data_IF_378974767501
#
_entry.id   IF_378974767501
#
_cell.length_a   1.000
_cell.length_b   1.000
_cell.length_c   1.000
_cell.angle_alpha   90.00
_cell.angle_beta   90.00
_cell.angle_gamma   90.00
#
_symmetry.space_group_name_H-M   'P 1'
#
loop_
_entity.id
_entity.type
_entity.pdbx_description
1 polymer ?
#
# COMPACT_ATOMS: atom_id res chain seq x y z
N UNK A 1 4.43 -21.35 3.93
CA UNK A 1 5.43 -20.46 3.36
C UNK A 1 6.73 -20.74 4.29
N UNK A 2 7.67 -21.04 3.37
CA UNK A 2 9.03 -21.64 3.43
C UNK A 2 9.80 -20.60 4.92
N UNK A 3 10.26 -21.08 6.00
CA UNK A 3 11.01 -20.84 6.90
C UNK A 3 11.97 -19.70 6.46
N UNK A 4 12.18 -18.16 6.18
CA UNK A 4 13.10 -17.66 5.90
C UNK A 4 14.38 -17.86 6.95
N UNK A 5 15.18 -18.45 6.67
CA UNK A 5 16.50 -18.63 7.48
C UNK A 5 16.91 -17.47 7.35
N UNK A 6 17.60 -16.75 8.87
CA UNK A 6 18.05 -15.82 9.54
C UNK A 6 19.43 -15.97 8.89
N UNK A 7 20.13 -14.44 8.29
CA UNK A 7 21.83 -14.76 8.51
C UNK A 7 22.48 -15.15 10.21
N UNK A 8 23.30 -15.86 9.74
CA UNK A 8 23.79 -16.15 11.29
C UNK A 8 24.34 -15.07 12.17
N UNK A 9 24.34 -13.82 11.46
CA UNK A 9 25.43 -12.83 11.81
C UNK A 9 24.27 -11.96 12.67
N UNK A 10 22.90 -11.88 11.60
CA UNK A 10 21.68 -11.31 12.11
C UNK A 10 21.19 -12.00 13.28
N UNK A 11 21.61 -13.44 13.71
CA UNK A 11 20.96 -14.27 14.94
C UNK A 11 22.24 -13.73 16.27
N UNK A 12 23.23 -13.79 15.94
CA UNK A 12 24.29 -13.23 16.99
C UNK A 12 23.78 -11.58 17.22
N UNK A 13 23.43 -11.07 16.22
CA UNK A 13 23.26 -9.87 16.38
C UNK A 13 21.93 -9.46 17.39
N UNK A 14 20.89 -10.51 16.95
CA UNK A 14 19.96 -10.38 17.91
C UNK A 14 20.09 -10.75 19.41
N UNK A 15 20.57 -11.57 19.66
CA UNK A 15 21.16 -12.00 20.85
C UNK A 15 21.67 -11.02 21.71
N UNK A 16 22.97 -10.40 20.77
CA UNK A 16 23.85 -9.25 21.24
C UNK A 16 22.93 -8.21 22.03
N UNK A 17 21.81 -7.99 21.11
CA UNK A 17 21.14 -6.43 21.41
C UNK A 17 20.16 -6.47 22.51
N UNK A 18 19.63 -8.16 22.36
CA UNK A 18 18.62 -8.42 23.40
C UNK A 18 19.24 -8.23 24.82
N UNK A 19 20.42 -8.95 24.94
CA UNK A 19 21.28 -8.89 26.38
C UNK A 19 21.78 -8.09 26.39
N UNK A 20 22.08 -6.87 25.54
CA UNK A 20 22.71 -5.46 25.99
C UNK A 20 22.11 -4.62 26.84
N UNK A 21 22.42 -4.21 27.84
CA UNK A 21 21.94 -2.89 29.21
C UNK A 21 21.24 -2.25 28.85
N UNK A 22 21.47 -1.13 27.85
CA UNK A 22 20.61 -0.61 26.98
C UNK A 22 18.99 -0.86 26.45
N UNK A 23 19.08 -1.84 26.47
CA UNK A 23 17.75 -2.62 26.26
C UNK A 23 17.12 -3.16 27.34
N UNK A 24 17.64 -3.23 28.92
CA UNK A 24 17.21 -2.87 29.87
C UNK A 24 15.73 -3.44 30.18
N UNK A 25 15.03 -4.07 30.22
CA UNK A 25 13.61 -4.06 30.70
C UNK A 25 12.52 -3.88 29.56
N UNK A 26 13.31 -3.78 28.32
CA UNK A 26 12.42 -3.72 26.58
C UNK A 26 11.50 -5.43 26.75
N UNK A 27 10.29 -5.20 26.69
CA UNK A 27 10.08 -6.72 26.59
C UNK A 27 10.03 -7.37 25.07
N UNK A 28 10.16 -8.76 25.36
CA UNK A 28 10.93 -9.86 24.42
C UNK A 28 10.60 -10.84 25.16
N UNK A 29 10.40 -11.89 24.14
CA UNK A 29 9.90 -13.33 24.76
C UNK A 29 10.83 -14.27 23.94
N UNK A 30 11.06 -15.33 24.33
CA UNK A 30 11.13 -16.57 22.83
C UNK A 30 10.17 -17.31 22.70
N UNK A 31 10.39 -17.92 21.27
CA UNK A 31 9.29 -18.75 20.42
C UNK A 31 9.59 -20.37 21.48
N UNK A 32 8.99 -21.32 20.64
CA UNK A 32 9.04 -22.51 21.69
C UNK A 32 10.32 -23.39 20.34
N UNK A 33 10.59 -22.70 19.45
CA UNK A 33 12.39 -22.65 18.87
C UNK A 33 13.49 -22.16 19.41
N UNK A 34 13.19 -21.74 20.85
CA UNK A 34 14.07 -20.76 21.63
C UNK A 34 14.40 -19.91 20.61
N UNK A 35 13.89 -19.08 19.49
CA UNK A 35 14.74 -18.31 18.99
C UNK A 35 13.45 -16.70 19.47
N UNK A 36 14.19 -15.63 19.62
CA UNK A 36 13.64 -14.09 20.16
C UNK A 36 12.65 -13.72 18.89
N UNK A 37 11.47 -13.36 19.73
CA UNK A 37 10.09 -12.97 18.61
C UNK A 37 10.92 -11.66 18.86
N UNK A 38 11.41 -11.48 17.65
CA UNK A 38 12.28 -9.93 16.81
C UNK A 38 11.07 -8.99 16.83
N UNK A 39 10.06 -9.61 16.09
CA UNK A 39 8.92 -8.68 15.03
C UNK A 39 7.51 -9.42 15.51
N UNK A 40 6.94 -8.13 16.28
CA UNK A 40 5.48 -8.30 17.16
C UNK A 40 4.73 -7.14 16.31
N UNK A 41 3.73 -7.55 14.92
CA UNK A 41 3.18 -6.66 14.30
C UNK A 41 2.13 -6.39 14.63
N UNK A 42 1.16 -7.24 15.61
CA UNK A 42 0.29 -7.12 15.73
C UNK A 42 -0.12 -5.82 17.04
N UNK A 43 -1.19 -5.06 16.74
CA UNK A 43 -1.81 -3.60 17.55
C UNK A 43 -2.03 -4.19 18.85
N UNK A 44 -2.19 -5.40 19.25
CA UNK A 44 -3.50 -5.99 20.54
C UNK A 44 -2.40 -6.60 21.08
N UNK A 45 -1.21 -6.93 20.97
CA UNK A 45 -0.12 -7.58 21.55
C UNK A 45 0.09 -6.78 22.87
N UNK A 46 0.06 -7.39 24.19
CA UNK A 46 0.77 -7.06 25.34
C UNK A 46 2.06 -6.40 25.24
N UNK A 47 2.70 -7.66 24.51
CA UNK A 47 4.29 -6.78 24.24
C UNK A 47 4.23 -6.25 23.60
N UNK A 48 3.78 -5.89 22.73
CA UNK A 48 4.06 -4.17 22.01
C UNK A 48 3.54 -3.11 22.50
N UNK A 49 2.75 -3.25 23.20
CA UNK A 49 2.20 -2.02 23.68
C UNK A 49 3.05 -2.19 25.16
N UNK A 50 3.43 -2.70 25.98
CA UNK A 50 4.68 -2.92 26.71
C UNK A 50 6.20 -2.15 26.21
N UNK A 51 6.22 -2.65 24.99
CA UNK A 51 7.27 -1.84 24.07
C UNK A 51 7.48 -0.21 23.84
N UNK A 52 5.87 0.27 23.85
CA UNK A 52 5.77 1.20 23.52
C UNK A 52 5.75 2.33 24.72
N UNK A 53 5.34 1.68 26.06
CA UNK A 53 5.46 2.26 27.31
C UNK A 53 6.80 2.32 27.73
N UNK A 54 7.60 1.02 27.70
CA UNK A 54 8.91 1.18 28.29
C UNK A 54 9.93 2.52 27.36
N UNK A 55 9.76 2.58 26.08
CA UNK A 55 10.08 3.80 24.70
C UNK A 55 9.64 4.99 25.56
N UNK A 56 8.71 4.91 25.56
CA UNK A 56 8.28 6.82 26.64
C UNK A 56 8.30 7.14 27.70
N UNK A 57 9.14 5.93 28.59
CA UNK A 57 9.39 6.29 29.40
C UNK A 57 11.16 6.05 29.24
N UNK A 58 12.05 6.01 28.86
CA UNK A 58 13.34 6.27 27.50
C UNK A 58 13.30 7.58 27.37
N UNK A 59 11.91 7.96 26.90
CA UNK A 59 12.28 9.39 26.22
C UNK A 59 12.14 10.43 27.31
N UNK A 60 11.44 9.83 28.24
CA UNK A 60 11.17 11.24 29.13
C UNK A 60 12.16 11.02 30.38
N UNK A 61 12.98 9.91 30.06
CA UNK A 61 14.82 10.07 31.09
C UNK A 61 15.51 11.00 30.19
N UNK A 62 15.29 10.54 28.53
CA UNK A 62 15.96 11.94 27.59
C UNK A 62 15.94 12.97 27.97
N UNK A 63 15.19 13.22 28.33
CA UNK A 63 14.30 14.81 27.65
C UNK A 63 13.94 15.11 26.77
N UNK A 64 13.23 13.74 26.32
CA UNK A 64 12.63 14.06 24.90
C UNK A 64 11.06 14.20 24.71
N UNK A 65 10.42 15.06 23.97
CA UNK A 65 8.94 15.55 24.29
C UNK A 65 8.39 14.26 23.18
N UNK A 66 7.51 13.97 23.70
CA UNK A 66 6.80 12.14 23.49
C UNK A 66 5.65 13.44 22.15
N UNK A 67 6.25 13.10 21.23
CA UNK A 67 5.86 13.43 19.57
C UNK A 67 5.81 13.03 18.35
N UNK A 68 5.31 12.81 17.19
CA UNK A 68 5.63 11.92 15.88
C UNK A 68 7.02 11.85 15.88
N UNK A 69 7.76 10.72 15.87
CA UNK A 69 8.97 10.54 15.55
C UNK A 69 9.75 10.33 17.24
N UNK A 70 9.51 10.00 18.06
CA UNK A 70 10.36 10.26 19.07
C UNK A 70 10.98 8.64 19.40
N UNK A 71 10.15 7.68 19.28
CA UNK A 71 10.54 6.28 18.94
C UNK A 71 12.04 6.02 18.27
N UNK A 72 11.91 6.84 16.97
CA UNK A 72 12.85 6.45 16.00
C UNK A 72 14.04 7.65 16.79
N UNK A 73 14.38 8.48 17.49
CA UNK A 73 15.39 9.22 18.70
C UNK A 73 15.33 9.05 19.82
N UNK A 74 14.71 7.58 20.49
CA UNK A 74 15.23 7.02 21.80
C UNK A 74 15.84 5.67 21.23
N UNK A 75 15.34 4.97 20.08
CA UNK A 75 15.99 3.62 19.51
C UNK A 75 17.67 3.95 18.85
N UNK A 76 17.75 5.08 17.88
CA UNK A 76 19.00 5.78 17.88
C UNK A 76 19.52 6.28 18.90
N UNK A 77 19.38 6.22 19.75
CA UNK A 77 20.16 6.91 20.65
C UNK A 77 20.71 5.68 21.68
N UNK A 78 20.10 5.00 22.23
CA UNK A 78 20.22 3.66 23.03
C UNK A 78 20.83 2.70 21.84
N UNK A 79 20.64 2.68 20.65
CA UNK A 79 21.83 1.58 19.97
C UNK A 79 23.21 1.29 20.00
N UNK A 80 23.75 0.00 20.57
CA UNK A 80 24.83 0.51 21.24
C UNK A 80 26.17 0.86 20.11
N UNK A 81 25.99 0.39 18.80
CA UNK A 81 27.18 0.60 17.64
C UNK A 81 26.56 1.69 16.48
N UNK A 82 24.68 1.71 16.75
CA UNK A 82 24.65 2.66 15.19
C UNK A 82 24.82 1.91 14.34
N UNK A 83 25.17 0.55 14.19
CA UNK A 83 24.90 -0.04 12.96
C UNK A 83 24.17 -1.53 13.33
N UNK A 84 23.08 -1.48 11.81
CA UNK A 84 22.57 -2.68 12.28
C UNK A 84 22.66 -3.78 11.25
N UNK A 85 22.82 -5.20 11.75
CA UNK A 85 22.96 -6.20 10.56
C UNK A 85 21.55 -6.50 9.87
N UNK A 86 22.25 -6.60 8.76
CA UNK A 86 20.75 -7.20 7.82
C UNK A 86 20.33 -8.70 8.08
N UNK A 87 18.73 -9.15 8.19
CA UNK A 87 18.47 -10.40 8.24
C UNK A 87 18.90 -11.34 7.04
N UNK A 88 18.85 -10.73 5.96
CA UNK A 88 18.84 -11.65 4.85
C UNK A 88 21.02 -12.04 4.23
N UNK A 89 21.85 -10.49 4.58
CA UNK A 89 22.95 -10.60 3.81
C UNK A 89 23.90 -10.43 5.06
N UNK A 90 23.38 -9.78 6.08
CA UNK A 90 24.19 -10.14 6.95
C UNK A 90 25.27 -8.82 7.16
N UNK A 91 24.83 -7.91 6.25
CA UNK A 91 25.83 -6.52 6.19
C UNK A 91 24.74 -5.84 6.99
N UNK A 92 26.23 -5.17 7.87
CA UNK A 92 26.39 -4.32 9.13
C UNK A 92 26.17 -2.89 8.17
N UNK A 93 25.15 -2.12 8.20
CA UNK A 93 24.97 -0.83 8.23
C UNK A 93 24.57 -0.17 9.32
N UNK A 94 24.75 1.01 8.82
CA UNK A 94 24.64 2.83 9.77
C UNK A 94 22.83 2.98 10.28
N UNK A 95 22.73 2.65 11.21
CA UNK A 95 21.11 3.48 11.53
C UNK A 95 21.01 5.19 11.33
N UNK A 96 22.09 6.02 11.15
CA UNK A 96 22.35 7.44 10.75
C UNK A 96 22.16 7.74 9.25
N UNK A 97 21.77 8.85 9.10
CA UNK A 97 21.45 9.41 7.08
C UNK A 97 22.99 9.55 6.83
N UNK A 98 23.07 8.12 6.57
CA UNK A 98 24.95 8.23 5.67
C UNK A 98 24.61 7.78 4.26
N UNK A 99 23.73 7.54 3.75
CA UNK A 99 23.85 6.63 2.54
C UNK A 99 23.03 7.99 1.70
N UNK A 100 23.59 7.99 0.31
CA UNK A 100 22.69 8.98 -0.81
C UNK A 100 21.67 8.29 -1.19
N UNK A 101 20.68 9.32 -1.57
CA UNK A 101 19.74 9.10 -2.20
C UNK A 101 19.91 8.97 -3.62
N UNK A 102 19.08 8.22 -4.63
CA UNK A 102 19.10 8.04 -5.99
C UNK A 102 19.30 9.88 -6.32
N UNK A 103 18.63 10.59 -5.56
CA UNK A 103 19.09 12.00 -6.61
C UNK A 103 20.16 12.65 -6.58
N UNK A 104 20.59 12.21 -4.47
CA UNK A 104 22.35 13.04 -4.79
C UNK A 104 22.80 12.18 -5.38
N UNK A 105 22.94 10.77 -6.03
CA UNK A 105 23.53 10.50 -6.73
C UNK A 105 23.79 10.46 -8.17
N UNK A 106 22.38 11.19 -8.55
CA UNK A 106 22.46 11.41 -9.91
C UNK A 106 23.00 12.81 -10.18
N UNK A 107 23.12 13.84 -8.57
CA UNK A 107 23.81 14.97 -8.95
C UNK A 107 25.25 15.06 -8.66
N UNK A 108 25.75 14.13 -7.76
CA UNK A 108 27.32 13.82 -7.98
C UNK A 108 27.87 12.72 -9.47
N UNK A 109 27.17 11.94 -9.67
CA UNK A 109 27.81 11.78 -10.97
C UNK A 109 27.64 12.50 -12.23
N UNK A 110 26.50 13.77 -12.35
CA UNK A 110 26.51 14.78 -12.82
C UNK A 110 27.90 15.83 -13.15
N UNK A 111 28.04 16.34 -11.78
CA UNK A 111 28.95 16.81 -10.82
C UNK A 111 30.65 16.80 -11.47
N UNK A 112 30.50 14.98 -11.00
CA UNK A 112 32.25 14.42 -10.79
C UNK A 112 32.24 12.94 -11.96
N UNK A 113 31.11 13.27 -12.59
CA UNK A 113 31.31 12.19 -13.86
C UNK A 113 32.10 10.58 -13.42
N UNK A 114 31.05 10.05 -11.41
CA UNK A 114 31.62 8.96 -11.11
C UNK A 114 30.13 9.02 -10.46
N UNK A 115 29.85 7.52 -10.85
CA UNK A 115 28.36 6.85 -9.94
C UNK A 115 28.37 5.90 -9.10
N UNK A 116 27.86 5.95 -7.60
CA UNK A 116 27.78 5.39 -6.59
C UNK A 116 26.67 4.65 -6.14
N UNK A 117 26.68 3.24 -5.87
CA UNK A 117 25.89 3.24 -5.22
C UNK A 117 24.93 3.57 -3.96
N UNK A 118 23.74 3.16 -3.52
CA UNK A 118 23.17 4.10 -2.89
C UNK A 118 23.00 2.77 -1.30
N UNK A 119 24.10 2.21 -1.10
CA UNK A 119 24.75 1.78 0.01
C UNK A 119 25.64 2.08 0.09
N UNK A 120 26.66 3.06 -0.58
CA UNK A 120 27.95 3.01 -0.33
C UNK A 120 27.64 4.28 0.66
N UNK A 121 28.83 4.54 1.54
CA UNK A 121 28.79 5.78 2.73
C UNK A 121 29.34 7.08 2.75
N UNK A 122 28.52 7.85 2.74
CA UNK A 122 28.83 9.52 2.63
C UNK A 122 30.76 9.74 2.53
N UNK A 123 30.97 8.66 3.63
CA UNK A 123 32.51 9.06 4.08
C UNK A 123 33.21 8.59 2.75
N UNK A 124 33.06 7.42 2.85
CA UNK A 124 33.32 6.63 1.41
C UNK A 124 33.75 7.36 -0.13
N UNK A 125 31.96 7.82 -0.63
CA UNK A 125 32.37 8.59 -1.39
C UNK A 125 33.02 9.76 -1.52
N UNK A 126 33.43 10.59 -0.42
CA UNK A 126 33.78 11.58 -0.24
C UNK A 126 35.50 10.94 -0.28
N UNK A 127 36.24 9.85 0.13
CA UNK A 127 37.24 9.88 0.04
C UNK A 127 37.42 9.31 -1.50
N UNK A 128 37.21 8.71 -2.12
CA UNK A 128 36.86 8.55 -2.92
C UNK A 128 36.70 9.64 -4.37
N UNK A 129 35.96 10.72 -4.52
CA UNK A 129 36.34 11.57 -5.10
C UNK A 129 37.42 12.59 -4.60
N UNK A 130 37.79 12.86 -3.52
CA UNK A 130 39.65 13.35 -3.40
C UNK A 130 40.21 12.31 -3.92
N UNK A 131 40.09 11.55 -3.72
CA UNK A 131 41.67 10.46 -5.07
C UNK A 131 40.97 10.57 -6.14
N UNK A 132 39.96 11.16 -6.66
CA UNK A 132 39.75 11.41 -8.16
C UNK A 132 40.14 12.60 -9.22
N UNK A 133 40.46 13.76 -7.81
CA UNK A 133 42.06 15.01 -7.89
C UNK A 133 40.58 15.48 -7.82
N UNK A 134 39.33 15.83 -6.74
CA UNK A 134 38.61 17.02 -6.46
C UNK A 134 39.61 17.65 -5.29
N UNK A 135 39.18 18.72 -5.24
CA UNK A 135 39.19 19.59 -3.99
C UNK A 135 38.36 19.17 -2.66
N UNK A 136 38.74 18.80 -1.70
CA UNK A 136 37.76 19.56 0.00
C UNK A 136 36.76 20.37 -0.34
N UNK A 137 37.55 21.54 -0.73
CA UNK A 137 37.02 23.19 -0.88
C UNK A 137 35.37 22.66 -2.01
N UNK A 138 36.15 22.26 -3.28
CA UNK A 138 34.60 21.76 -4.26
C UNK A 138 33.81 20.58 -3.54
N UNK A 139 34.20 19.76 -2.72
CA UNK A 139 33.12 19.11 -2.04
C UNK A 139 31.88 19.56 -0.97
N UNK A 140 32.97 20.76 -0.43
CA UNK A 140 32.53 21.43 0.74
C UNK A 140 31.09 22.04 0.12
N UNK A 141 31.14 22.73 -0.99
CA UNK A 141 30.44 23.81 -1.63
C UNK A 141 29.32 23.15 -2.27
N UNK A 142 30.23 21.71 -2.84
CA UNK A 142 29.27 20.95 -3.81
C UNK A 142 27.75 20.34 -2.69
N UNK A 143 28.27 19.71 -1.94
CA UNK A 143 27.40 19.17 -0.89
C UNK A 143 26.57 19.81 0.34
N UNK A 144 27.01 21.18 0.37
CA UNK A 144 26.29 22.34 1.04
C UNK A 144 25.60 23.22 0.41
N UNK A 145 25.74 23.08 -1.08
CA UNK A 145 24.63 23.52 -1.85
C UNK A 145 23.83 22.39 -1.88
N UNK A 146 23.95 21.67 -2.23
CA UNK A 146 22.80 20.18 -1.95
C UNK A 146 22.01 20.26 -0.60
N UNK A 147 22.09 20.86 0.04
CA UNK A 147 20.94 21.19 1.14
C UNK A 147 20.66 22.43 1.38
N UNK A 148 21.23 23.47 0.39
CA UNK A 148 21.09 24.96 0.33
C UNK A 148 21.42 25.75 1.61
N UNK A 149 22.76 25.11 2.03
CA UNK A 149 23.43 26.03 3.14
C UNK A 149 24.95 26.61 2.86
N UNK A 150 24.93 26.93 1.33
CA UNK A 150 26.37 27.13 0.72
C UNK A 150 26.66 28.80 1.41
N UNK A 151 25.80 29.06 1.31
CA UNK A 151 25.88 30.82 2.06
C UNK A 151 25.53 30.84 3.66
N UNK A 152 24.92 30.22 3.95
CA UNK A 152 24.46 30.28 5.80
C UNK A 152 24.96 29.09 6.80
N UNK A 153 26.10 27.81 6.22
CA UNK A 153 26.70 27.65 7.02
C UNK A 153 28.43 28.39 7.60
N UNK A 154 28.09 28.23 8.69
CA UNK A 154 28.47 28.68 9.72
C UNK A 154 29.89 27.90 10.60
N UNK A 155 29.67 26.24 10.74
CA UNK A 155 30.45 25.11 10.89
C UNK A 155 31.73 25.26 10.85
N UNK A 156 32.72 24.13 11.15
CA UNK A 156 33.98 23.84 10.66
C UNK A 156 33.40 23.09 9.25
N UNK A 157 34.72 23.39 8.49
CA UNK A 157 34.65 23.04 6.91
C UNK A 157 35.49 21.63 6.26
N UNK A 158 35.41 20.99 7.93
CA UNK A 158 36.35 19.42 7.86
C UNK A 158 34.99 18.14 7.45
N UNK A 159 35.76 17.40 7.08
CA UNK A 159 34.77 16.02 6.37
C UNK A 159 33.65 15.65 7.32
N UNK A 160 34.01 15.75 8.46
CA UNK A 160 33.26 14.76 9.88
C UNK A 160 32.16 16.22 10.08
N UNK A 161 32.15 17.14 9.87
CA UNK A 161 31.54 18.00 10.59
C UNK A 161 30.35 18.75 9.36
N UNK A 162 30.66 18.32 8.23
CA UNK A 162 30.04 18.27 6.93
C UNK A 162 29.59 17.58 6.63
N UNK A 163 29.84 16.30 7.03
CA UNK A 163 28.77 14.76 7.08
C UNK A 163 27.64 14.89 8.07
N UNK A 164 28.14 15.38 9.37
CA UNK A 164 27.48 15.44 10.84
C UNK A 164 26.36 16.68 10.19
N UNK A 165 26.81 17.79 9.66
CA UNK A 165 25.34 18.82 8.95
C UNK A 165 24.67 18.07 8.15
N UNK A 166 25.05 17.54 7.02
CA UNK A 166 24.64 16.67 5.84
C UNK A 166 23.63 15.65 6.53
N UNK A 167 23.63 15.05 7.86
CA UNK A 167 22.92 13.89 8.62
C UNK A 167 22.07 14.75 8.78
N UNK A 168 22.13 15.38 10.18
CA UNK A 168 21.13 16.08 10.58
C UNK A 168 19.80 17.42 9.57
N UNK A 169 20.82 17.90 8.45
CA UNK A 169 19.76 18.30 7.63
C UNK A 169 19.25 17.43 7.23
N UNK A 170 19.18 16.00 6.91
CA UNK A 170 18.61 15.23 6.55
C UNK A 170 17.55 14.13 7.28
N UNK A 171 17.74 14.33 8.23
CA UNK A 171 16.24 13.94 9.33
C UNK A 171 15.68 14.86 9.94
N UNK A 172 16.57 15.94 10.23
CA UNK A 172 15.22 17.18 11.06
C UNK A 172 14.77 18.36 9.77
N UNK A 173 15.67 18.55 8.84
CA UNK A 173 15.13 19.60 8.31
C UNK A 173 14.56 19.08 6.42
N UNK A 174 13.94 18.25 6.84
CA UNK A 174 13.11 17.78 5.22
C UNK A 174 14.18 17.80 3.91
N UNK A 175 15.45 17.63 4.00
CA UNK A 175 16.32 17.93 2.93
C UNK A 175 16.51 15.97 2.88
N UNK A 176 16.23 15.89 1.55
CA UNK A 176 15.52 14.42 1.23
C UNK A 176 17.26 13.62 0.24
N UNK A 177 18.37 14.20 0.69
CA UNK A 177 19.92 13.88 0.37
C UNK A 177 20.63 13.05 0.75
N UNK A 178 20.66 12.31 2.19
CA UNK A 178 20.78 11.15 2.46
C UNK A 178 19.68 10.71 3.01
N UNK A 179 20.14 9.19 3.74
CA UNK A 179 19.24 8.05 4.28
C UNK A 179 19.69 7.64 5.08
N UNK A 180 18.92 6.70 6.16
CA UNK A 180 19.48 5.57 6.82
C UNK A 180 19.66 4.29 6.21
N UNK A 181 20.61 3.56 6.67
CA UNK A 181 20.71 2.24 6.33
C UNK A 181 19.80 1.20 6.41
N UNK A 182 19.27 1.58 7.45
CA UNK A 182 17.96 1.21 8.39
C UNK A 182 17.15 2.05 8.68
N UNK A 183 15.68 1.95 8.41
CA UNK A 183 14.65 2.29 8.74
C UNK A 183 14.23 2.18 10.46
N UNK A 184 13.74 3.37 10.92
CA UNK A 184 12.96 3.00 12.10
C UNK A 184 11.54 2.26 12.07
N UNK A 185 11.12 1.20 12.78
CA UNK A 185 10.44 0.37 12.64
C UNK A 185 9.91 -0.21 14.04
N UNK A 186 10.18 0.70 15.47
CA UNK A 186 9.41 0.74 16.19
C UNK A 186 8.02 0.76 16.68
N UNK A 187 7.31 0.36 17.56
CA UNK A 187 7.74 -0.80 18.52
C UNK A 187 7.30 -2.48 17.81
N UNK A 188 7.46 -2.20 16.67
CA UNK A 188 7.04 -3.57 15.78
C UNK A 188 8.37 -4.64 15.98
N UNK A 189 9.66 -3.79 15.57
CA UNK A 189 10.91 -4.36 15.85
C UNK A 189 11.24 -4.44 17.60
N UNK A 190 12.17 -5.20 18.16
CA UNK A 190 12.63 -5.12 19.26
C UNK A 190 14.22 -3.86 19.04
N UNK A 191 14.70 -4.43 18.17
CA UNK A 191 15.77 -3.30 18.07
C UNK A 191 15.44 -2.19 17.73
N UNK A 192 14.51 -1.71 17.03
CA UNK A 192 13.50 -0.29 16.78
C UNK A 192 13.94 0.27 15.38
N UNK A 193 14.46 -0.95 14.25
CA UNK A 193 14.57 -0.70 12.92
C UNK A 193 14.32 -2.13 12.22
N UNK A 194 13.87 -1.63 10.83
CA UNK A 194 13.27 -3.03 9.75
C UNK A 194 14.62 -3.93 9.95
N UNK A 195 14.01 -4.81 9.79
CA UNK A 195 14.79 -6.50 9.26
C UNK A 195 15.46 -6.42 8.40
N UNK A 196 14.70 -5.38 7.00
CA UNK A 196 15.72 -5.60 5.87
C UNK A 196 16.62 -4.29 5.82
N UNK A 197 17.53 -4.26 5.83
CA UNK A 197 18.05 -3.33 5.63
C UNK A 197 18.68 -2.64 4.21
N UNK A 198 18.58 -1.32 3.57
CA UNK A 198 18.88 -0.31 2.16
C UNK A 198 19.44 -1.81 1.32
N UNK A 199 20.49 -2.73 1.63
CA UNK A 199 20.90 -3.64 1.03
C UNK A 199 19.95 -4.62 0.30
N UNK A 200 19.29 -4.93 1.01
CA UNK A 200 18.30 -5.99 0.61
C UNK A 200 16.56 -5.83 0.78
N UNK A 201 16.07 -4.62 1.02
CA UNK A 201 15.04 -3.85 1.08
C UNK A 201 14.45 -4.22 0.17
N UNK A 202 14.92 -3.43 -0.90
CA UNK A 202 14.00 -3.21 -2.04
C UNK A 202 13.72 -4.57 -2.78
N UNK A 203 14.26 -5.67 -2.53
CA UNK A 203 14.33 -7.17 -3.25
C UNK A 203 13.43 -7.78 -2.17
N UNK A 204 13.50 -7.36 -0.81
CA UNK A 204 12.91 -8.44 -0.25
C UNK A 204 11.51 -7.97 0.51
N UNK A 205 11.54 -6.25 0.88
CA UNK A 205 9.96 -6.26 1.50
C UNK A 205 9.09 -5.71 -0.28
N UNK A 206 8.35 -7.19 -0.24
CA UNK A 206 7.49 -6.81 -1.17
C UNK A 206 6.67 -6.04 -1.49
N UNK A 207 6.44 -5.49 -0.65
CA UNK A 207 5.07 -4.31 -0.42
C UNK A 207 5.78 -2.76 -1.29
N UNK A 208 7.26 -3.02 -1.77
CA UNK A 208 8.23 -1.82 -1.54
C UNK A 208 8.81 -2.09 -3.32
N UNK A 209 8.07 -3.03 -4.25
CA UNK A 209 9.22 -3.32 -5.29
C UNK A 209 8.40 -2.01 -6.26
N UNK A 210 9.66 -1.73 -6.85
CA UNK A 210 9.16 -0.47 -7.43
C UNK A 210 7.96 -0.70 -8.57
N UNK A 211 7.89 -1.52 -8.90
CA UNK A 211 6.57 -1.90 -9.66
C UNK A 211 5.23 -1.52 -8.74
N UNK A 212 5.06 -1.64 -7.13
CA UNK A 212 4.34 -1.14 -6.54
C UNK A 212 4.58 -0.09 -6.02
N UNK A 213 5.17 0.99 -6.29
CA UNK A 213 5.59 2.08 -5.70
C UNK A 213 5.25 2.77 -6.94
N UNK A 214 5.60 2.90 -8.18
CA UNK A 214 5.07 3.24 -9.35
C UNK A 214 3.38 2.92 -9.84
N UNK A 215 2.56 2.15 -9.07
CA UNK A 215 1.46 2.67 -8.80
C UNK A 215 0.77 3.91 -8.17
N UNK A 216 1.38 4.33 -7.90
CA UNK A 216 0.41 5.77 -7.06
C UNK A 216 -1.08 6.44 -7.82
N UNK A 217 -0.88 6.02 -9.10
CA UNK A 217 -1.85 6.53 -9.40
C UNK A 217 -3.05 5.41 -10.31
N UNK A 218 -2.54 4.41 -10.04
CA UNK A 218 -3.15 3.00 -10.35
C UNK A 218 -4.00 2.76 -9.27
N UNK A 219 -5.17 2.45 -8.72
CA UNK A 219 -6.04 2.24 -7.78
C UNK A 219 -5.98 0.30 -8.04
N UNK A 220 -5.06 -0.29 -7.59
CA UNK A 220 -4.81 -1.72 -7.83
C UNK A 220 -6.39 -2.39 -6.94
N UNK A 221 -7.26 -1.68 -5.73
CA UNK A 221 -8.21 -2.38 -5.22
C UNK A 221 -9.21 -2.36 -6.12
N UNK A 222 -9.27 -1.49 -7.27
CA UNK A 222 -10.57 -1.59 -8.09
C UNK A 222 -10.38 -2.68 -8.97
N UNK A 223 -9.28 -3.38 -9.04
CA UNK A 223 -8.75 -4.69 -9.61
C UNK A 223 -9.17 -5.91 -8.49
N UNK A 224 -8.72 -5.86 -7.50
CA UNK A 224 -8.99 -6.64 -6.81
C UNK A 224 -10.09 -7.01 -6.26
N UNK A 225 -11.04 -5.94 -6.65
CA UNK A 225 -12.42 -5.88 -5.97
C UNK A 225 -13.28 -6.08 -7.16
N UNK A 226 -12.84 -6.63 -8.24
CA UNK A 226 -13.55 -6.76 -9.38
C UNK A 226 -15.01 -5.35 -9.87
N UNK A 227 -14.19 -4.13 -9.70
CA UNK A 227 -14.90 -2.96 -9.42
C UNK A 227 -15.49 -2.48 -11.00
N UNK A 228 -16.47 -2.24 -11.33
CA UNK A 228 -17.24 -1.50 -12.87
C UNK A 228 -16.78 -0.30 -12.69
N UNK A 229 -17.02 0.59 -13.92
CA UNK A 229 -16.74 1.76 -13.94
C UNK A 229 -15.64 2.05 -15.49
N UNK A 230 -15.11 3.15 -15.73
CA UNK A 230 -13.93 3.43 -16.76
C UNK A 230 -12.87 3.45 -15.54
N UNK A 231 -12.50 2.20 -15.11
CA UNK A 231 -11.13 1.93 -14.63
C UNK A 231 -9.97 2.61 -15.14
N UNK A 232 -9.62 2.21 -16.37
CA UNK A 232 -8.34 3.57 -16.91
C UNK A 232 -8.48 4.53 -16.90
N UNK A 233 -9.78 5.61 -17.48
CA UNK A 233 -9.78 7.09 -16.75
C UNK A 233 -9.58 6.97 -15.52
N UNK A 234 -10.27 6.53 -14.74
CA UNK A 234 -10.36 6.62 -13.17
C UNK A 234 -8.88 6.75 -12.65
N UNK A 235 -7.92 5.92 -13.53
CA UNK A 235 -6.47 5.71 -12.92
C UNK A 235 -5.56 6.92 -13.65
N UNK A 236 -6.04 7.18 -14.83
CA UNK A 236 -5.61 8.71 -15.49
C UNK A 236 -5.95 9.69 -14.97
N UNK A 237 -7.19 10.10 -14.35
CA UNK A 237 -7.77 11.26 -13.72
C UNK A 237 -6.62 11.47 -12.56
N UNK A 238 -6.68 10.21 -11.59
CA UNK A 238 -5.76 10.10 -10.20
C UNK A 238 -4.05 10.84 -10.38
N UNK A 239 -3.91 10.38 -11.87
CA UNK A 239 -2.24 11.01 -12.37
C UNK A 239 -2.42 12.38 -12.66
N UNK A 240 -3.33 12.70 -12.96
CA UNK A 240 -3.73 14.20 -13.67
C UNK A 240 -3.24 15.56 -12.54
N UNK A 241 -2.88 16.51 -12.77
CA UNK A 241 -2.55 17.88 -12.16
C UNK A 241 -3.32 17.90 -11.37
N UNK A 242 -4.57 17.44 -11.26
CA UNK A 242 -5.92 17.84 -10.63
C UNK A 242 -5.55 17.57 -8.72
N UNK A 243 -5.10 16.51 -8.95
CA UNK A 243 -4.87 15.71 -7.38
C UNK A 243 -2.91 16.24 -7.10
N UNK A 244 -2.54 17.23 -8.02
CA UNK A 244 -1.34 17.58 -7.49
C UNK A 244 -1.30 18.48 -5.89
N UNK A 245 -0.33 17.59 -4.81
CA UNK A 245 -0.28 18.30 -3.37
C UNK A 245 -1.60 17.44 -2.37
N UNK A 246 -2.69 16.75 -3.30
CA UNK A 246 -3.59 16.03 -2.36
C UNK A 246 -3.34 14.59 -2.79
N UNK A 247 -4.35 13.73 -1.89
CA UNK A 247 -4.60 12.56 -2.26
C UNK A 247 -5.86 12.26 -3.30
N UNK A 248 -5.57 11.46 -4.47
CA UNK A 248 -7.25 11.08 -5.11
C UNK A 248 -7.96 10.00 -3.79
N UNK A 249 -9.20 10.37 -3.66
CA UNK A 249 -9.95 9.04 -2.76
C UNK A 249 -11.27 9.09 -3.82
N UNK A 250 -11.97 8.12 -3.04
CA UNK A 250 -13.18 7.84 -3.87
C UNK A 250 -14.15 8.29 -2.98
N UNK A 251 -15.25 9.04 -3.04
CA UNK A 251 -16.90 9.13 -2.75
C UNK A 251 -17.71 8.04 -1.66
N UNK A 252 -17.38 7.19 -2.66
CA UNK A 252 -17.73 5.84 -2.29
C UNK A 252 -16.33 4.43 -2.14
N UNK A 253 -16.55 3.69 -1.16
CA UNK A 253 -15.54 2.91 -1.05
C UNK A 253 -15.21 2.00 -1.73
N UNK A 254 -14.61 1.82 -2.82
CA UNK A 254 -14.68 0.38 -3.37
C UNK A 254 -14.65 -0.99 -3.10
N UNK A 255 -13.94 -0.84 -1.28
CA UNK A 255 -14.23 -1.99 -0.92
C UNK A 255 -16.25 -2.93 -0.52
N UNK A 256 -16.90 -1.66 -1.15
CA UNK A 256 -18.45 -2.07 -0.83
C UNK A 256 -18.89 -1.91 -2.52
N UNK A 257 -18.15 -2.33 -3.13
CA UNK A 257 -18.74 -2.55 -4.50
C UNK A 257 -19.13 -1.32 -5.26
N UNK A 258 -18.28 -0.02 -4.70
CA UNK A 258 -18.41 1.38 -5.52
C UNK A 258 -17.72 1.32 -6.94
N UNK A 259 -18.32 1.74 -7.72
CA UNK A 259 -17.27 1.80 -9.42
C UNK A 259 -16.08 2.31 -9.06
N UNK A 260 -15.17 2.09 -10.24
CA UNK A 260 -13.81 2.85 -10.35
C UNK A 260 -13.62 4.01 -11.55
N UNK A 261 -14.83 5.45 -11.37
CA UNK A 261 -14.58 5.71 -12.23
C UNK A 261 -14.48 7.76 -12.36
N UNK A 262 -13.73 7.94 -13.05
CA UNK A 262 -13.10 9.16 -12.84
C UNK A 262 -14.22 10.19 -12.00
N UNK A 263 -15.59 10.13 -12.01
CA UNK A 263 -16.27 11.26 -11.61
C UNK A 263 -17.03 11.44 -10.61
N UNK A 264 -16.78 9.44 -9.55
CA UNK A 264 -16.35 9.40 -8.57
C UNK A 264 -15.43 9.49 -7.42
N UNK A 265 -13.97 10.08 -7.98
CA UNK A 265 -13.27 10.75 -7.43
C UNK A 265 -13.00 11.96 -6.89
N UNK A 266 -12.29 12.04 -5.49
CA UNK A 266 -12.43 13.68 -5.56
C UNK A 266 -11.02 13.45 -4.39
N UNK A 267 -10.79 14.82 -4.56
CA UNK A 267 -9.42 15.27 -3.97
C UNK A 267 -9.18 14.87 -2.04
N UNK A 268 -8.67 15.32 -1.32
CA UNK A 268 -9.06 14.86 0.09
C UNK A 268 -7.09 14.63 0.41
N UNK A 269 -7.51 15.21 2.32
CA UNK A 269 -6.09 15.47 2.59
C UNK A 269 -4.95 13.99 3.34
N UNK A 270 -3.65 14.08 2.98
CA UNK A 270 -3.42 12.98 3.15
C UNK A 270 -3.22 12.24 4.24
N UNK A 271 -3.70 13.00 5.59
CA UNK A 271 -3.70 12.20 7.14
C UNK A 271 -5.44 11.80 6.49
N UNK A 272 -6.49 12.25 5.98
CA UNK A 272 -7.66 11.59 6.21
C UNK A 272 -7.76 10.41 5.44
N UNK A 273 -7.26 10.14 4.26
CA UNK A 273 -7.38 9.12 3.67
C UNK A 273 -6.98 7.60 3.99
N UNK A 274 -6.00 7.69 5.41
CA UNK A 274 -5.90 6.59 6.02
C UNK A 274 -6.81 6.22 7.12
N UNK A 275 -7.44 6.99 7.07
CA UNK A 275 -9.08 6.75 8.52
C UNK A 275 -10.53 6.26 7.61
N UNK A 276 -10.72 6.45 6.27
CA UNK A 276 -11.79 6.42 5.84
C UNK A 276 -11.79 4.62 5.43
N UNK A 277 -11.01 4.34 4.96
CA UNK A 277 -11.11 2.79 4.68
C UNK A 277 -12.44 2.06 3.99
N UNK A 278 -13.52 1.74 4.67
CA UNK A 278 -14.65 1.33 4.59
C UNK A 278 -16.17 2.05 4.72
N UNK A 279 -15.40 3.42 5.82
CA UNK A 279 -16.44 4.31 5.59
C UNK A 279 -17.68 4.85 4.82
N UNK A 280 -19.26 4.28 4.89
CA UNK A 280 -19.67 4.96 4.36
C UNK A 280 -20.78 6.11 5.30
N UNK A 281 -20.63 6.88 4.83
CA UNK A 281 -21.23 8.22 5.39
C UNK A 281 -22.83 9.03 4.66
N UNK A 282 -23.81 9.49 5.45
CA UNK A 282 -24.85 10.24 4.68
C UNK A 282 -24.22 11.26 3.40
N UNK A 283 -23.31 11.73 4.23
CA UNK A 283 -22.15 12.90 3.38
C UNK A 283 -21.91 12.47 1.70
N UNK A 284 -21.31 10.98 1.92
CA UNK A 284 -20.95 10.38 1.29
C UNK A 284 -22.08 9.92 0.02
N UNK A 285 -22.97 9.34 0.25
CA UNK A 285 -24.48 9.02 -0.24
C UNK A 285 -24.58 10.13 -0.87
N UNK A 286 -25.19 11.37 -0.10
CA UNK A 286 -25.70 12.50 -0.96
C UNK A 286 -24.38 12.98 -1.86
N UNK A 287 -23.53 13.22 -1.86
CA UNK A 287 -22.47 12.80 -2.50
C UNK A 287 -22.44 12.13 -3.74
N UNK A 288 -22.44 10.85 -3.59
CA UNK A 288 -22.85 9.79 -4.73
C UNK A 288 -24.28 10.12 -5.51
N UNK A 289 -25.26 10.15 -5.04
CA UNK A 289 -26.21 10.80 -5.46
C UNK A 289 -26.56 12.30 -6.42
N UNK A 290 -25.74 13.07 -6.09
CA UNK A 290 -25.79 14.28 -6.82
C UNK A 290 -24.89 14.06 -8.32
N UNK A 291 -23.44 12.79 -7.78
CA UNK A 291 -23.05 12.53 -9.06
C UNK A 291 -23.48 12.17 -10.10
N UNK A 292 -24.58 10.85 -9.44
CA UNK A 292 -25.37 10.14 -10.75
C UNK A 292 -26.18 10.71 -11.28
N UNK A 293 -27.02 12.19 -10.52
CA UNK A 293 -27.95 12.80 -10.87
C UNK A 293 -27.47 13.44 -11.87
N UNK A 294 -26.42 14.39 -11.83
CA UNK A 294 -25.66 14.88 -12.53
C UNK A 294 -24.92 14.67 -14.02
N UNK A 295 -24.33 13.48 -13.93
CA UNK A 295 -23.59 12.40 -14.37
C UNK A 295 -24.38 11.66 -15.64
N UNK A 296 -25.36 10.96 -15.39
CA UNK A 296 -25.98 9.61 -15.29
C UNK A 296 -25.05 8.51 -15.59
N UNK A 297 -23.77 7.89 -14.96
CA UNK A 297 -22.90 7.37 -14.48
C UNK A 297 -23.56 6.73 -12.97
N UNK A 298 -23.67 5.51 -13.34
CA UNK A 298 -23.91 4.48 -12.10
C UNK A 298 -22.99 4.69 -11.11
N UNK A 299 -23.42 4.58 -9.60
CA UNK A 299 -22.12 4.38 -9.03
C UNK A 299 -21.83 2.92 -8.18
N UNK A 300 -22.76 1.95 -8.53
CA UNK A 300 -22.44 0.98 -7.63
C UNK A 300 -22.22 -0.57 -9.17
N UNK A 301 -21.19 -1.29 -8.96
CA UNK A 301 -20.96 -2.39 -9.87
C UNK A 301 -22.04 -3.20 -9.54
N UNK A 302 -22.41 -4.09 -10.38
CA UNK A 302 -23.40 -4.90 -10.89
C UNK A 302 -23.86 -5.99 -9.90
N UNK A 303 -22.47 -6.17 -9.00
CA UNK A 303 -22.79 -7.34 -8.13
C UNK A 303 -23.42 -7.02 -6.14
N UNK A 304 -23.60 -5.38 -6.70
CA UNK A 304 -23.88 -5.01 -5.38
C UNK A 304 -25.23 -3.92 -5.61
N UNK A 305 -25.75 -3.95 -6.95
CA UNK A 305 -26.61 -3.31 -7.72
C UNK A 305 -28.14 -3.45 -6.56
N UNK A 306 -28.60 -3.98 -6.42
CA UNK A 306 -30.09 -4.40 -5.95
C UNK A 306 -29.71 -4.32 -4.62
N UNK A 307 -28.64 -4.52 -3.60
CA UNK A 307 -28.35 -3.48 -1.85
C UNK A 307 -28.36 -2.21 -2.19
N UNK A 308 -27.39 -2.01 -3.24
CA UNK A 308 -27.59 -0.38 -3.47
C UNK A 308 -28.87 0.31 -3.57
N UNK A 309 -29.94 0.10 -4.60
CA UNK A 309 -31.06 0.63 -5.08
C UNK A 309 -31.88 0.52 -3.95
N UNK A 310 -31.87 -0.90 -3.06
CA UNK A 310 -32.67 -0.66 -1.44
C UNK A 310 -32.06 0.57 -0.56
N UNK A 311 -30.51 0.57 -0.41
CA UNK A 311 -30.12 1.61 0.41
C UNK A 311 -30.48 2.86 -0.26
N UNK A 312 -30.59 3.66 -1.20
CA UNK A 312 -31.07 4.68 -1.82
C UNK A 312 -32.53 4.76 -2.09
N UNK A 313 -33.66 3.73 -1.70
CA UNK A 313 -34.97 4.28 -1.15
C UNK A 313 -35.24 4.57 -0.14
N UNK A 314 -34.43 3.79 0.88
CA UNK A 314 -34.32 3.85 2.40
C UNK A 314 -33.53 4.52 3.37
N UNK A 315 -32.48 5.33 2.63
CA UNK A 315 -31.34 5.74 3.84
C UNK A 315 -31.85 7.13 4.36
N UNK A 316 -33.09 7.86 3.48
CA UNK A 316 -33.43 9.15 4.08
C UNK A 316 -34.39 8.60 5.63
N UNK A 317 -35.56 7.84 5.47
CA UNK A 317 -35.93 7.32 6.23
C UNK A 317 -35.44 6.85 7.57
N UNK A 318 -34.28 5.75 7.45
CA UNK A 318 -33.26 5.09 8.23
C UNK A 318 -31.77 6.15 8.01
N UNK A 319 -31.51 7.07 8.06
CA UNK A 319 -29.91 7.18 8.73
C UNK A 319 -29.02 7.24 9.03
N UNK A 320 -29.58 6.78 10.48
CA UNK A 320 -28.96 5.48 11.51
C UNK A 320 -28.53 4.05 11.24
N UNK A 321 -28.80 3.79 10.09
CA UNK A 321 -28.56 2.72 9.45
C UNK A 321 -27.49 2.21 8.46
N UNK A 322 -26.82 3.78 7.83
CA UNK A 322 -26.03 4.01 6.90
C UNK A 322 -24.76 3.63 7.16
N UNK A 323 -23.98 3.64 7.96
CA UNK A 323 -23.08 3.13 8.89
C UNK A 323 -22.42 2.49 9.33
N UNK A 324 -23.88 1.46 9.38
CA UNK A 324 -23.35 0.03 10.15
C UNK A 324 -24.92 -0.88 9.17
N UNK A 325 -25.81 -0.74 9.23
CA UNK A 325 -26.64 -2.15 8.39
C UNK A 325 -26.28 -2.60 6.91
N UNK A 326 -26.61 -0.76 6.29
CA UNK A 326 -26.58 -0.69 4.76
C UNK A 326 -24.86 -0.94 4.66
N UNK A 327 -24.07 -0.18 5.35
CA UNK A 327 -22.18 -0.59 4.48
C UNK A 327 -22.09 -2.16 5.01
N UNK A 328 -23.06 -2.70 5.88
CA UNK A 328 -22.62 -3.86 6.02
C UNK A 328 -23.08 -5.12 5.42
N UNK A 329 -24.20 -4.87 4.58
CA UNK A 329 -25.12 -5.81 3.54
C UNK A 329 -23.80 -5.00 2.09
N UNK A 330 -23.40 -4.29 2.08
CA UNK A 330 -22.80 -3.95 0.57
C UNK A 330 -21.07 -4.88 0.94
N UNK A 331 -21.02 -5.05 2.01
CA UNK A 331 -19.77 -5.88 2.21
C UNK A 331 -20.18 -7.90 2.38
N UNK A 332 -21.11 -7.74 2.58
CA UNK A 332 -22.00 -9.27 2.46
C UNK A 332 -22.48 -9.53 1.51
N UNK A 333 -22.76 -8.56 0.27
CA UNK A 333 -22.95 -8.80 -0.85
C UNK A 333 -21.31 -8.70 -1.83
N UNK A 334 -20.66 -8.16 -1.54
CA UNK A 334 -18.53 -8.42 -2.16
C UNK A 334 -17.98 -9.71 -1.70
N UNK A 335 -18.62 -10.25 0.04
CA UNK A 335 -17.90 -11.10 0.10
C UNK A 335 -18.69 -12.58 -0.44
N UNK A 336 -19.92 -12.43 -1.22
CA UNK A 336 -20.45 -13.75 -0.95
C UNK A 336 -20.15 -13.84 -3.15
N UNK A 337 -20.23 -12.86 -3.31
CA UNK A 337 -19.43 -12.40 -4.91
C UNK A 337 -18.21 -13.06 -4.85
N UNK A 338 -17.39 -12.67 -4.05
CA UNK A 338 -15.89 -13.21 -4.04
C UNK A 338 -15.92 -14.55 -3.86
N UNK A 339 -16.64 -14.95 -3.01
CA UNK A 339 -16.62 -16.67 -2.49
C UNK A 339 -17.46 -17.46 -3.91
N UNK A 340 -17.99 -16.64 -4.77
CA UNK A 340 -18.76 -17.51 -5.74
C UNK A 340 -18.13 -17.63 -7.27
N UNK A 341 -17.24 -16.95 -7.35
CA UNK A 341 -16.03 -16.50 -7.95
C UNK A 341 -14.59 -17.25 -7.38
N UNK A 342 -14.47 -17.42 -6.47
CA UNK A 342 -13.68 -18.33 -5.82
C UNK A 342 -13.87 -20.10 -6.17
N UNK A 343 -15.34 -20.00 -5.36
CA UNK A 343 -15.91 -21.56 -5.86
C UNK A 343 -15.97 -21.88 -7.42
N UNK A 344 -16.41 -21.22 -8.39
CA UNK A 344 -15.94 -21.63 -9.44
C UNK A 344 -14.60 -21.55 -10.36
N UNK A 345 -13.51 -20.56 -9.75
CA UNK A 345 -12.29 -20.96 -9.70
C UNK A 345 -11.62 -22.17 -9.09
N UNK A 346 -11.79 -22.92 -8.34
CA UNK A 346 -11.42 -24.13 -7.57
C UNK A 346 -12.45 -25.43 -8.05
N UNK A 347 -13.39 -25.07 -8.61
CA UNK A 347 -14.47 -26.59 -8.75
C UNK A 347 -14.50 -26.96 -10.55
N UNK A 348 -13.89 -26.07 -11.45
CA UNK A 348 -13.93 -26.23 -12.51
C UNK A 348 -12.56 -25.97 -13.30
N UNK A 349 -12.24 -26.37 -14.81
CA UNK A 349 -10.83 -26.40 -15.05
C UNK A 349 -10.95 -25.29 -15.71
N UNK A 350 -11.75 -24.70 -16.40
CA UNK A 350 -11.28 -23.39 -17.01
C UNK A 350 -12.27 -22.03 -16.64
N UNK A 351 -12.78 -22.09 -15.38
CA UNK A 351 -13.31 -20.97 -14.72
C UNK A 351 -13.26 -20.01 -14.80
N UNK A 352 -11.69 -19.60 -14.77
CA UNK A 352 -10.84 -18.58 -14.62
C UNK A 352 -11.25 -17.69 -16.24
N UNK A 353 -11.03 -18.43 -17.69
CA UNK A 353 -11.38 -17.92 -18.59
C UNK A 353 -12.67 -17.41 -18.90
N UNK A 354 -13.63 -18.41 -18.32
CA UNK A 354 -15.21 -17.80 -18.41
C UNK A 354 -14.97 -16.67 -17.78
N UNK A 355 -14.91 -16.18 -16.58
CA UNK A 355 -14.93 -15.64 -15.60
C UNK A 355 -14.27 -13.79 -16.40
N UNK A 356 -13.28 -14.30 -17.13
CA UNK A 356 -12.78 -13.44 -17.61
C UNK A 356 -13.88 -12.69 -18.65
N UNK A 357 -14.30 -13.82 -19.78
CA UNK A 357 -14.72 -13.35 -21.14
C UNK A 357 -16.11 -12.88 -20.68
N UNK A 358 -16.79 -13.09 -19.56
CA UNK A 358 -18.20 -13.12 -18.73
C UNK A 358 -18.11 -11.52 -18.44
N UNK A 359 -16.98 -11.02 -17.37
CA UNK A 359 -17.20 -9.92 -16.82
C UNK A 359 -15.88 -9.09 -17.04
N UNK A 360 -15.00 -9.28 -17.45
CA UNK A 360 -13.61 -8.72 -17.36
C UNK A 360 -12.98 -7.76 -18.45
N UNK A 361 -13.38 -8.96 -20.10
CA UNK A 361 -13.61 -8.18 -21.41
C UNK A 361 -14.34 -7.06 -21.82
N UNK A 362 -15.45 -6.82 -21.40
CA UNK A 362 -16.31 -5.57 -21.50
C UNK A 362 -15.37 -4.54 -21.61
N UNK A 363 -14.55 -4.74 -20.18
CA UNK A 363 -13.64 -3.58 -19.91
C UNK A 363 -12.48 -3.12 -20.72
N UNK A 364 -11.73 -3.94 -21.54
CA UNK A 364 -10.74 -4.32 -22.63
C UNK A 364 -10.58 -2.71 -23.34
N UNK A 365 -11.57 -2.36 -23.67
CA UNK A 365 -11.99 -1.27 -24.80
C UNK A 365 -11.74 0.32 -23.95
N UNK A 366 -11.44 -0.19 -22.77
CA UNK A 366 -11.09 1.10 -21.72
C UNK A 366 -9.54 1.58 -21.75
N UNK A 367 -8.72 0.66 -22.25
CA UNK A 367 -7.40 0.75 -22.25
C UNK A 367 -7.00 0.81 -23.54
N UNK A 368 -7.73 0.86 -24.65
CA UNK A 368 -7.63 1.45 -26.15
C UNK A 368 -7.67 3.03 -25.81
N UNK A 369 -7.92 4.00 -25.12
CA UNK A 369 -7.70 5.47 -25.56
C UNK A 369 -7.16 5.89 -24.40
N UNK A 370 -6.59 7.36 -24.73
CA UNK A 370 -6.76 8.45 -23.37
C UNK A 370 -7.63 9.03 -23.47
N UNK A 371 -7.55 9.71 -22.10
CA UNK A 371 -8.80 10.50 -21.68
C UNK A 371 -8.84 12.08 -21.12
N UNK A 372 -9.04 12.74 -21.10
CA UNK A 372 -9.08 14.50 -20.60
C UNK A 372 -10.01 14.73 -19.94
N UNK A 373 -10.06 15.36 -18.96
CA UNK A 373 -10.83 15.75 -17.33
C UNK A 373 -11.05 17.00 -17.57
N UNK A 374 -12.45 17.35 -17.31
CA UNK A 374 -12.82 18.63 -16.26
C UNK A 374 -12.13 18.68 -14.62
N UNK A 375 -12.67 19.37 -14.01
CA UNK A 375 -12.43 19.44 -12.29
C UNK A 375 -13.30 18.52 -11.69
N UNK A 376 -14.44 18.60 -12.64
CA UNK A 376 -15.14 17.42 -12.09
C UNK A 376 -15.33 15.80 -12.66
N UNK A 377 -14.00 15.03 -13.15
CA UNK A 377 -13.68 13.68 -13.53
C UNK A 377 -14.51 13.98 -14.68
N UNK A 378 -15.29 14.32 -15.31
CA UNK A 378 -16.17 14.20 -16.67
C UNK A 378 -15.00 14.19 -17.47
N UNK A 379 -15.18 12.76 -18.51
CA UNK A 379 -14.60 13.24 -19.90
C UNK A 379 -14.97 13.89 -21.05
N UNK A 380 -14.35 15.08 -21.47
CA UNK A 380 -14.23 16.04 -22.31
C UNK A 380 -13.78 15.43 -23.55
N UNK A 381 -12.38 14.94 -23.94
CA UNK A 381 -12.18 14.34 -24.82
C UNK A 381 -11.49 12.79 -24.44
N UNK A 382 -11.81 11.82 -25.66
CA UNK A 382 -11.11 10.59 -26.01
C UNK A 382 -10.64 10.47 -26.90
N UNK A 383 -9.37 10.21 -27.15
CA UNK A 383 -8.68 10.06 -28.29
C UNK A 383 -7.50 8.54 -28.24
N UNK A 384 -7.43 7.76 -29.46
CA UNK A 384 -6.80 6.60 -29.75
C UNK A 384 -5.59 6.37 -28.57
N UNK A 385 -4.85 5.70 -27.62
CA UNK A 385 -3.90 5.56 -27.11
C UNK A 385 -2.91 5.14 -27.57
N UNK A 386 -1.91 5.49 -27.56
CA UNK A 386 -0.54 5.46 -27.91
C UNK A 386 0.35 4.40 -27.24
N UNK A 387 0.28 3.20 -27.63
CA UNK A 387 0.82 1.56 -27.07
C UNK A 387 2.54 2.05 -27.16
N UNK A 388 3.48 1.56 -26.18
CA UNK A 388 4.51 1.28 -25.93
C UNK A 388 4.30 0.36 -25.11
N UNK A 389 5.68 -0.37 -25.51
CA UNK A 389 6.16 -1.77 -24.28
C UNK A 389 6.18 -1.49 -23.04
N UNK A 390 6.05 -0.44 -22.26
CA UNK A 390 5.55 -0.02 -21.19
C UNK A 390 4.33 -0.23 -20.72
N UNK A 391 2.94 -0.34 -21.57
CA UNK A 391 1.92 0.11 -21.41
C UNK A 391 0.95 -1.21 -22.40
N UNK A 392 1.14 -1.94 -23.01
CA UNK A 392 0.46 -3.04 -23.74
C UNK A 392 0.62 -4.05 -23.16
N UNK A 393 0.61 -4.45 -21.63
CA UNK A 393 0.23 -5.80 -21.33
C UNK A 393 -0.58 -5.04 -20.49
N UNK A 394 -1.09 -4.25 -19.73
CA UNK A 394 -1.50 -3.31 -19.09
C UNK A 394 -3.08 -3.67 -18.48
N UNK A 395 -3.85 -4.31 -19.86
CA UNK A 395 -5.13 -4.59 -19.90
C UNK A 395 -5.15 -6.47 -18.96
N UNK A 396 -3.77 -7.07 -19.65
CA UNK A 396 -3.24 -8.62 -19.20
C UNK A 396 -3.25 -8.69 -17.85
N UNK A 397 -2.54 -7.37 -17.28
CA UNK A 397 -2.15 -7.30 -15.97
C UNK A 397 -3.58 -7.48 -14.67
N UNK A 398 -4.14 -6.32 -15.60
CA UNK A 398 -5.71 -6.17 -14.83
C UNK A 398 -6.35 -7.21 -14.58
N UNK A 399 -6.44 -8.27 -15.69
CA UNK A 399 -7.11 -9.48 -15.48
C UNK A 399 -6.24 -10.28 -14.53
N UNK A 400 -5.35 -10.44 -14.83
CA UNK A 400 -4.20 -11.56 -13.69
C UNK A 400 -4.51 -11.13 -11.77
N UNK A 401 -4.37 -9.75 -12.31
CA UNK A 401 -4.93 -8.97 -10.80
C UNK A 401 -6.07 -9.64 -10.11
N UNK A 402 -6.91 -9.52 -10.83
CA UNK A 402 -8.28 -9.45 -10.59
C UNK A 402 -8.77 -10.78 -10.66
N UNK A 403 -8.34 -11.94 -10.99
CA UNK A 403 -8.17 -13.42 -11.18
C UNK A 403 -7.62 -13.97 -9.30
N UNK A 404 -6.14 -13.24 -9.21
CA UNK A 404 -5.31 -14.07 -8.34
C UNK A 404 -6.18 -13.24 -7.06
N UNK A 405 -7.04 -11.70 -7.25
CA UNK A 405 -7.30 -11.16 -6.14
C UNK A 405 -8.23 -12.28 -5.29
N UNK A 406 -9.01 -13.29 -6.28
CA UNK A 406 -10.45 -13.93 -5.70
C UNK A 406 -8.99 -15.14 -4.77
N UNK A 407 -8.27 -15.60 -5.45
CA UNK A 407 -7.57 -16.55 -4.32
C UNK A 407 -7.48 -16.03 -3.40
N UNK A 408 -6.14 -14.87 -3.20
CA UNK A 408 -5.64 -13.34 -2.37
C UNK A 408 -7.36 -13.52 -0.77
N UNK A 409 -8.56 -13.38 -1.41
CA UNK A 409 -9.38 -12.66 -0.69
C UNK A 409 -9.72 -13.80 0.24
N UNK A 410 -10.35 -15.08 -0.79
CA UNK A 410 -10.73 -16.40 -0.23
C UNK A 410 -10.16 -17.01 1.44
N UNK A 411 -8.15 -16.86 0.88
CA UNK A 411 -7.41 -17.57 1.69
C UNK A 411 -7.72 -16.92 3.02
N UNK A 412 -7.92 -15.76 3.32
CA UNK A 412 -7.61 -14.65 4.26
C UNK A 412 -8.63 -15.58 5.32
N UNK A 413 -8.12 -16.24 7.07
CA UNK A 413 -8.47 -16.94 7.80
C UNK A 413 -8.95 -15.88 9.08
N UNK A 414 -8.71 -14.81 9.14
CA UNK A 414 -9.26 -14.11 10.02
C UNK A 414 -10.14 -12.56 9.66
N UNK A 415 -11.38 -13.17 8.45
CA UNK A 415 -12.43 -12.40 8.29
C UNK A 415 -13.38 -12.59 9.18
N UNK A 416 -13.86 -11.58 9.70
CA UNK A 416 -15.37 -12.08 10.55
C UNK A 416 -16.65 -12.30 9.61
N UNK A 417 -16.53 -12.63 8.38
CA UNK A 417 -17.62 -12.71 7.60
C UNK A 417 -17.61 -14.08 7.30
N UNK A 418 -19.00 -14.57 7.14
CA UNK A 418 -19.09 -15.54 6.17
C UNK A 418 -19.77 -16.21 4.88
N UNK A 419 -19.63 -16.40 4.02
CA UNK A 419 -20.21 -16.40 2.80
C UNK A 419 -21.83 -16.85 3.55
N UNK A 420 -23.19 -16.55 2.95
CA UNK A 420 -24.18 -16.37 3.25
C UNK A 420 -25.73 -17.07 2.39
N UNK A 421 -24.61 -17.76 1.88
CA UNK A 421 -25.20 -19.07 0.64
C UNK A 421 -25.81 -20.03 1.12
N UNK A 422 -27.59 -20.31 1.24
CA UNK A 422 -27.61 -21.41 1.34
C UNK A 422 -28.07 -22.66 0.46
N UNK A 423 -28.45 -23.61 0.78
CA UNK A 423 -28.63 -25.34 0.09
C UNK A 423 -28.79 -24.57 -1.31
N UNK A 424 -29.67 -24.06 -1.87
CA UNK A 424 -30.73 -23.26 -2.74
C UNK A 424 -29.07 -22.75 -4.09
N UNK A 425 -28.70 -22.24 -3.34
CA UNK A 425 -27.44 -21.02 -3.77
C UNK A 425 -26.24 -22.30 -4.05
N UNK A 426 -26.31 -22.75 -3.38
CA UNK A 426 -25.14 -24.23 -3.65
C UNK A 426 -25.40 -25.21 -4.76
N UNK A 427 -26.91 -25.29 -5.06
CA UNK A 427 -27.10 -25.80 -5.94
C UNK A 427 -26.95 -25.49 -6.78
N UNK A 428 -27.18 -24.30 -7.07
CA UNK A 428 -27.64 -23.34 -8.28
C UNK A 428 -25.92 -22.86 -8.59
N UNK A 429 -24.66 -22.75 -7.71
CA UNK A 429 -23.27 -22.66 -8.29
C UNK A 429 -22.63 -24.25 -8.18
N UNK A 430 -23.09 -25.05 -8.30
CA UNK A 430 -22.93 -26.50 -8.77
C UNK A 430 -23.54 -26.41 -10.13
N UNK A 431 -24.52 -26.64 -10.87
CA UNK A 431 -25.31 -26.41 -12.05
C UNK A 431 -24.32 -25.35 -12.91
N UNK A 432 -23.65 -23.81 -12.12
CA UNK A 432 -22.87 -23.14 -13.28
C UNK A 432 -21.55 -24.12 -13.27
N UNK A 433 -21.02 -24.45 -12.50
CA UNK A 433 -19.95 -25.51 -12.32
C UNK A 433 -20.11 -26.38 -13.36
N UNK A 434 -20.91 -27.28 -13.21
CA UNK A 434 -21.56 -27.96 -14.60
C UNK A 434 -21.56 -27.37 -15.94
N UNK A 435 -22.03 -26.47 -15.75
CA UNK A 435 -22.37 -25.58 -17.56
C UNK A 435 -20.98 -25.39 -17.99
N UNK A 436 -19.78 -24.88 -16.98
CA UNK A 436 -18.50 -24.44 -17.47
C UNK A 436 -17.66 -25.52 -17.30
N UNK A 437 -17.99 -26.39 -16.86
CA UNK A 437 -17.03 -27.89 -17.74
C UNK A 437 -17.72 -28.80 -18.31
N UNK A 438 -19.11 -28.59 -18.90
CA UNK A 438 -19.26 -28.63 -20.07
C UNK A 438 -19.42 -28.23 -21.17
N UNK A 439 -18.42 -27.05 -21.21
CA UNK A 439 -17.83 -26.05 -22.14
C UNK A 439 -19.48 -25.41 -22.50
N UNK A 440 -20.33 -24.53 -21.88
CA UNK A 440 -21.54 -24.30 -22.02
C UNK A 440 -21.80 -23.03 -22.54
N UNK A 441 -22.36 -22.05 -23.52
CA UNK A 441 -21.78 -20.76 -24.15
C UNK A 441 -21.72 -19.70 -22.94
N UNK A 442 -20.82 -18.77 -23.07
CA UNK A 442 -20.22 -18.03 -22.04
C UNK A 442 -21.59 -16.90 -21.55
N UNK A 443 -22.71 -16.21 -22.61
CA UNK A 443 -24.05 -15.96 -22.68
C UNK A 443 -24.78 -16.64 -20.97
N UNK A 444 -25.22 -18.08 -21.77
CA UNK A 444 -25.92 -18.82 -20.68
C UNK A 444 -25.16 -18.66 -19.13
N UNK A 445 -23.86 -18.77 -19.42
CA UNK A 445 -23.11 -19.25 -18.01
C UNK A 445 -23.34 -18.08 -17.33
N UNK A 446 -22.97 -16.88 -17.78
CA UNK A 446 -23.09 -15.15 -17.64
C UNK A 446 -24.23 -15.31 -16.70
N UNK A 447 -25.63 -15.75 -17.38
CA UNK A 447 -26.81 -14.81 -17.30
C UNK A 447 -27.13 -15.91 -15.68
N UNK A 448 -26.52 -17.49 -15.82
CA UNK A 448 -26.79 -18.01 -14.39
C UNK A 448 -26.12 -17.39 -13.08
N UNK A 449 -24.72 -16.94 -13.45
CA UNK A 449 -24.17 -16.56 -12.36
C UNK A 449 -24.50 -14.77 -11.97
N UNK A 450 -24.92 -14.11 -12.89
CA UNK A 450 -25.74 -13.02 -12.87
C UNK A 450 -27.26 -13.04 -11.91
N UNK A 451 -27.68 -14.44 -12.22
CA UNK A 451 -29.43 -14.79 -11.35
C UNK A 451 -28.79 -15.12 -10.02
N UNK A 452 -27.88 -16.31 -10.21
CA UNK A 452 -27.30 -16.81 -8.48
C UNK A 452 -26.88 -14.95 -7.24
N UNK A 453 -25.98 -14.05 -8.26
CA UNK A 453 -25.86 -13.37 -7.04
C UNK A 453 -27.22 -12.15 -7.12
N UNK A 454 -28.13 -11.98 -7.87
CA UNK A 454 -29.17 -11.12 -7.60
C UNK A 454 -30.06 -11.99 -7.00
N UNK A 455 -29.72 -13.25 -6.81
CA UNK A 455 -30.75 -14.12 -5.79
C UNK A 455 -29.93 -13.89 -4.35
N UNK A 456 -28.75 -13.60 -4.24
CA UNK A 456 -28.20 -13.20 -3.03
C UNK A 456 -28.30 -12.08 -2.13
N UNK A 457 -27.91 -11.09 -3.23
CA UNK A 457 -28.29 -9.84 -2.62
C UNK A 457 -29.78 -9.32 -2.07
N UNK A 458 -30.82 -10.30 -2.27
CA UNK A 458 -32.66 -10.17 -2.28
C UNK A 458 -32.30 -10.58 -0.61
N UNK A 459 -31.58 -11.72 -0.71
CA UNK A 459 -31.61 -12.65 0.39
C UNK A 459 -30.82 -11.60 1.33
N UNK A 460 -29.49 -11.16 1.17
CA UNK A 460 -29.28 -10.28 2.11
C UNK A 460 -30.16 -9.28 2.68
N UNK A 461 -31.43 -8.32 1.30
CA UNK A 461 -32.25 -7.44 1.98
C UNK A 461 -32.80 -7.71 3.34
N UNK A 462 -33.57 -9.15 2.58
CA UNK A 462 -34.71 -10.19 3.51
C UNK A 462 -34.21 -10.26 4.83
N UNK A 463 -32.68 -10.15 5.46
CA UNK A 463 -32.31 -10.60 6.93
C UNK A 463 -31.74 -9.46 7.56
N UNK A 464 -31.79 -8.34 6.85
CA UNK A 464 -31.06 -6.66 6.86
C UNK A 464 -32.47 -5.93 7.27
N UNK A 465 -33.18 -6.19 6.29
CA UNK A 465 -34.05 -4.63 6.25
C UNK A 465 -35.12 -4.56 7.60
#
# INVERSE_FOLDING_TARGET
>A
MASKNWHPEFIKYTEFIASHPNYKNLPIERGQDGSLNWVVANKNSAIRQGRMKWCEEKAKEFGFEIKPGVYAKVMRKIHPTGEKVCQVCGRKISIFYHYPTAHLIDKIEKKFGKRFYNTTHISEIWDNLIESGNTESELVSFFLGCVGADKSYNGKIDKQSIIDFLEDASRNSNKKILSPGAMSNFPDRFDGFHTYNLCCRSTQDTGRHADNMKSYTKDRRAYEYWSDGNIHAANMFMGSSFFKGTSADHIGPISLGFVHDPRYLQPMDKGDNSTKRDRLTIGDLEKILEVESRTGIYPMSWYSKIVWEYIKKNYKLHPEKVATIYRDMLKQSMFNFMFILGQIIHRTQNGKDYLINCFLEQNAKYFDYAYEFDEKGNIIEQSPRHFTGRNSDEMQRYFRIAINSVDDYNAKENRNLTSSLDQDDFRRLAEICEMINNGDPYASVKSKIESLVTAEENAIIERCA
#
